data_IF_078312897271
#
_entry.id   IF_078312897271
#
_cell.length_a   1.000
_cell.length_b   1.000
_cell.length_c   1.000
_cell.angle_alpha   90.00
_cell.angle_beta   90.00
_cell.angle_gamma   90.00
#
_symmetry.space_group_name_H-M   'P 1'
#
loop_
_entity.id
_entity.type
_entity.pdbx_description
1 polymer ?
#
# COMPACT_ATOMS: atom_id res chain seq x y z
N UNK A 1 31.04 -33.91 -10.72
CA UNK A 1 29.86 -32.75 -9.72
C UNK A 1 28.94 -33.17 -9.38
N UNK A 2 28.57 -33.75 -8.02
CA UNK A 2 27.45 -34.16 -7.62
C UNK A 2 26.46 -33.01 -8.10
N UNK A 3 25.26 -33.47 -8.85
CA UNK A 3 24.34 -32.32 -9.63
C UNK A 3 23.11 -32.53 -7.75
N UNK A 4 22.48 -31.40 -7.41
CA UNK A 4 21.89 -31.41 -6.36
C UNK A 4 20.59 -31.25 -7.24
N UNK A 5 19.82 -32.10 -6.46
CA UNK A 5 18.25 -32.33 -6.78
C UNK A 5 17.46 -31.39 -6.81
N UNK A 6 17.01 -31.25 -7.82
CA UNK A 6 16.48 -30.25 -8.32
C UNK A 6 15.01 -29.53 -6.89
N UNK A 7 14.46 -30.70 -6.02
CA UNK A 7 13.72 -30.33 -5.28
C UNK A 7 14.00 -29.90 -4.08
N UNK A 8 15.71 -29.94 -3.18
CA UNK A 8 16.38 -29.61 -2.60
C UNK A 8 17.04 -27.71 -3.06
N UNK A 9 17.28 -27.83 -4.40
CA UNK A 9 17.15 -26.55 -4.45
C UNK A 9 15.98 -25.61 -5.11
N UNK A 10 14.54 -25.79 -4.74
CA UNK A 10 13.42 -25.42 -4.83
C UNK A 10 13.00 -24.91 -3.40
N UNK A 11 13.43 -26.17 -2.35
CA UNK A 11 13.33 -25.92 -1.18
C UNK A 11 14.44 -24.88 -0.59
N UNK A 12 15.62 -24.79 -0.72
CA UNK A 12 16.26 -23.73 -0.23
C UNK A 12 16.08 -22.52 -1.01
N UNK A 13 15.72 -21.75 -2.45
CA UNK A 13 15.59 -20.93 -2.97
C UNK A 13 13.91 -20.58 -2.49
N UNK A 14 12.89 -21.16 -1.62
CA UNK A 14 11.72 -21.07 -1.24
C UNK A 14 11.99 -20.21 0.48
N UNK A 15 13.28 -20.20 1.18
CA UNK A 15 13.69 -19.14 1.77
C UNK A 15 14.69 -18.02 1.97
N UNK A 16 14.93 -17.77 0.34
CA UNK A 16 15.66 -16.85 -0.20
C UNK A 16 14.71 -15.41 -0.16
N UNK A 17 15.13 -14.06 -0.03
CA UNK A 17 14.62 -13.20 -0.51
C UNK A 17 14.07 -12.76 -1.85
N UNK A 18 13.10 -12.83 -2.29
CA UNK A 18 12.95 -12.32 -3.73
C UNK A 18 13.90 -11.83 -4.34
N UNK A 19 14.16 -10.81 -3.95
CA UNK A 19 15.72 -10.02 -4.75
C UNK A 19 16.72 -10.94 -5.01
N UNK A 20 17.22 -11.66 -4.06
CA UNK A 20 18.11 -12.47 -4.39
C UNK A 20 17.97 -13.72 -5.19
N UNK A 21 16.75 -14.08 -5.61
CA UNK A 21 16.33 -15.00 -6.61
C UNK A 21 15.95 -14.36 -8.28
N UNK A 22 15.83 -13.38 -8.38
CA UNK A 22 15.91 -12.18 -9.07
C UNK A 22 17.36 -12.65 -9.27
N UNK A 23 18.27 -12.07 -8.88
CA UNK A 23 19.70 -12.53 -9.07
C UNK A 23 20.18 -13.81 -9.70
N UNK A 24 19.41 -14.75 -8.93
CA UNK A 24 19.91 -16.23 -9.31
C UNK A 24 19.39 -16.99 -10.44
N UNK A 25 18.44 -15.89 -11.16
CA UNK A 25 17.87 -16.09 -12.30
C UNK A 25 18.52 -16.41 -13.38
N UNK A 26 20.03 -15.64 -13.61
CA UNK A 26 21.32 -15.77 -14.73
C UNK A 26 22.06 -17.14 -14.35
N UNK A 27 21.55 -17.85 -13.34
CA UNK A 27 22.92 -18.57 -13.05
C UNK A 27 22.96 -19.68 -13.79
N UNK A 28 22.00 -20.46 -14.47
CA UNK A 28 21.20 -21.67 -15.31
C UNK A 28 19.77 -21.15 -15.93
N UNK A 29 19.80 -21.74 -16.96
CA UNK A 29 18.35 -21.68 -18.04
C UNK A 29 17.14 -22.71 -16.47
N UNK A 30 17.80 -24.09 -15.64
CA UNK A 30 16.57 -24.73 -14.75
C UNK A 30 16.39 -23.42 -13.62
N UNK A 31 17.50 -22.74 -13.41
CA UNK A 31 16.85 -21.85 -12.45
C UNK A 31 15.96 -20.37 -12.84
N UNK A 32 16.39 -20.02 -13.86
CA UNK A 32 15.76 -19.36 -14.37
C UNK A 32 13.72 -19.59 -15.01
N UNK A 33 14.13 -21.01 -14.99
CA UNK A 33 12.31 -21.64 -15.48
C UNK A 33 11.78 -21.83 -13.92
N UNK A 34 12.48 -22.50 -13.23
CA UNK A 34 12.34 -22.68 -11.94
C UNK A 34 11.64 -21.34 -11.35
N UNK A 35 12.37 -20.52 -11.06
CA UNK A 35 12.01 -19.00 -10.46
C UNK A 35 11.29 -18.20 -10.92
N UNK A 36 10.52 -18.06 -12.51
CA UNK A 36 9.69 -17.90 -13.15
C UNK A 36 8.55 -18.22 -13.39
N UNK A 37 8.52 -19.79 -12.54
CA UNK A 37 7.17 -20.86 -12.81
C UNK A 37 5.76 -20.01 -12.01
N UNK A 38 4.51 -19.73 -12.24
CA UNK A 38 3.72 -19.44 -11.46
C UNK A 38 3.78 -20.45 -10.58
N UNK A 39 3.74 -21.68 -10.49
CA UNK A 39 3.85 -22.44 -9.34
C UNK A 39 5.01 -21.97 -8.41
N UNK A 40 6.44 -21.82 -8.62
CA UNK A 40 6.79 -21.23 -7.60
C UNK A 40 6.96 -20.11 -7.08
N UNK A 41 6.19 -19.20 -7.79
CA UNK A 41 6.27 -17.67 -7.47
C UNK A 41 4.69 -17.87 -5.92
N UNK A 42 3.93 -18.49 -6.55
CA UNK A 42 2.61 -18.84 -5.42
C UNK A 42 3.27 -19.39 -4.64
N UNK A 43 4.26 -20.60 -4.55
CA UNK A 43 4.21 -21.34 -3.23
C UNK A 43 5.77 -20.20 -2.44
N UNK A 44 6.45 -19.56 -3.11
CA UNK A 44 7.47 -18.42 -2.24
C UNK A 44 6.59 -17.77 -1.82
N UNK A 45 5.59 -16.40 -2.08
CA UNK A 45 4.89 -16.22 -1.42
C UNK A 45 4.24 -16.82 -0.77
N UNK A 46 3.39 -18.06 -0.18
CA UNK A 46 2.73 -18.42 0.45
C UNK A 46 3.70 -18.44 1.35
N UNK A 47 5.29 -19.18 1.49
CA UNK A 47 5.87 -19.53 2.37
C UNK A 47 6.06 -18.38 3.09
N UNK A 48 6.71 -16.87 2.16
CA UNK A 48 7.26 -16.22 3.26
C UNK A 48 6.15 -14.97 3.80
N UNK A 49 4.47 -15.65 3.84
CA UNK A 49 3.65 -15.39 4.06
C UNK A 49 3.21 -15.97 5.73
N UNK A 50 3.85 -17.34 5.16
CA UNK A 50 3.08 -18.40 6.90
C UNK A 50 4.59 -18.16 7.76
N UNK A 51 5.85 -17.59 7.09
CA UNK A 51 7.04 -17.75 8.29
C UNK A 51 6.83 -15.92 8.41
N UNK A 52 6.31 -15.31 8.22
CA UNK A 52 6.59 -13.66 8.27
C UNK A 52 8.14 -13.52 8.23
N UNK A 53 9.00 -14.27 7.06
CA UNK A 53 10.55 -14.03 7.05
C UNK A 53 10.39 -12.64 5.45
N UNK A 54 11.38 -12.23 5.97
CA UNK A 54 11.33 -11.05 4.58
C UNK A 54 10.44 -9.90 4.55
N UNK A 55 9.25 -9.46 5.29
CA UNK A 55 9.13 -8.50 5.72
C UNK A 55 9.92 -7.65 5.73
N UNK A 56 9.19 -6.15 4.73
CA UNK A 56 9.97 -4.62 4.72
C UNK A 56 9.09 -4.20 5.24
N UNK A 57 9.74 -2.64 5.12
CA UNK A 57 8.47 -1.49 5.88
C UNK A 57 8.65 -0.70 4.46
N UNK A 58 7.78 -0.11 3.75
CA UNK A 58 8.10 0.84 2.64
C UNK A 58 7.68 2.30 3.32
N UNK A 59 8.89 3.14 3.17
CA UNK A 59 8.65 4.62 3.53
C UNK A 59 8.38 5.41 3.05
N UNK A 60 7.15 6.15 3.04
CA UNK A 60 7.43 7.05 1.75
C UNK A 60 7.01 8.87 2.40
N UNK A 61 8.32 9.55 1.97
CA UNK A 61 8.63 10.53 2.34
C UNK A 61 8.37 12.04 1.27
N UNK A 62 8.41 13.11 1.59
CA UNK A 62 8.09 13.72 0.79
C UNK A 62 9.04 13.73 -0.70
N UNK A 63 10.63 13.64 -0.52
CA UNK A 63 10.56 12.89 -1.55
C UNK A 63 11.09 11.70 -2.07
N UNK A 64 11.34 10.82 -1.39
CA UNK A 64 11.82 9.33 -1.37
C UNK A 64 11.14 8.44 -1.11
N UNK A 65 10.54 7.57 -1.73
CA UNK A 65 10.15 6.08 -1.31
C UNK A 65 11.37 5.19 -0.86
N UNK A 66 11.50 4.52 0.08
CA UNK A 66 12.24 3.68 0.52
C UNK A 66 12.25 2.06 1.02
N UNK A 67 12.72 1.39 0.82
CA UNK A 67 12.51 0.11 1.67
C UNK A 67 13.20 -0.04 2.75
N UNK A 68 13.04 -0.55 4.21
CA UNK A 68 13.66 -0.73 4.94
C UNK A 68 13.35 -2.27 5.61
N UNK A 69 14.34 -3.35 5.44
CA UNK A 69 14.55 -4.34 6.24
C UNK A 69 14.07 -4.77 7.73
N UNK A 70 12.86 -5.30 8.14
CA UNK A 70 12.89 -5.11 10.21
C UNK A 70 13.94 -5.67 10.63
N UNK A 71 14.28 -6.69 10.34
CA UNK A 71 15.59 -7.45 11.16
C UNK A 71 16.61 -6.62 10.81
N UNK A 72 16.72 -5.45 9.65
CA UNK A 72 18.16 -4.93 9.28
C UNK A 72 18.04 -3.38 9.17
N UNK A 73 17.60 -2.88 10.07
CA UNK A 73 17.20 -1.28 10.31
C UNK A 73 17.95 -0.44 9.66
N UNK A 74 19.31 -0.51 9.83
CA UNK A 74 20.14 0.27 9.18
C UNK A 74 20.46 0.22 7.66
N UNK A 75 19.61 -0.77 7.10
CA UNK A 75 19.66 -1.16 5.43
C UNK A 75 18.74 -0.69 4.83
N UNK A 76 18.86 0.66 4.46
CA UNK A 76 17.90 1.72 3.59
C UNK A 76 18.44 1.47 2.18
N UNK A 77 16.80 1.16 1.57
CA UNK A 77 17.14 1.08 -0.28
C UNK A 77 15.84 2.12 -0.85
N UNK A 78 16.62 3.03 -1.48
CA UNK A 78 15.72 3.56 -2.15
C UNK A 78 15.15 2.68 -3.30
N UNK A 79 13.73 3.37 -3.19
CA UNK A 79 13.23 2.78 -4.85
C UNK A 79 12.51 3.40 -5.62
N UNK A 80 13.58 3.67 -6.43
CA UNK A 80 13.08 3.99 -8.20
C UNK A 80 11.55 3.16 -8.40
N UNK A 81 10.41 4.27 -8.56
CA UNK A 81 9.40 4.21 -8.33
C UNK A 81 8.77 4.56 -10.35
N UNK A 82 7.85 4.42 -10.85
CA UNK A 82 8.00 4.47 -12.53
C UNK A 82 6.98 5.41 -12.49
N UNK A 83 6.27 5.95 -11.64
CA UNK A 83 5.68 7.18 -11.55
C UNK A 83 6.28 8.76 -11.54
N UNK A 84 7.11 8.77 -12.22
CA UNK A 84 7.59 10.20 -12.60
C UNK A 84 6.97 11.10 -13.06
N UNK A 85 6.81 11.82 -11.90
CA UNK A 85 6.69 13.74 -12.59
C UNK A 85 6.22 14.67 -11.07
N UNK A 86 6.54 15.96 -11.22
CA UNK A 86 6.67 16.76 -10.07
C UNK A 86 5.21 16.57 -9.38
N UNK A 87 5.00 15.96 -8.83
CA UNK A 87 3.57 15.30 -8.23
C UNK A 87 3.96 14.55 -6.79
N UNK A 88 3.98 14.84 -5.63
CA UNK A 88 3.63 13.51 -4.59
C UNK A 88 3.15 12.42 -4.63
N UNK A 89 3.59 11.63 -5.06
CA UNK A 89 3.71 10.16 -5.60
C UNK A 89 2.59 9.80 -4.17
N UNK A 90 1.37 8.93 -4.43
CA UNK A 90 0.84 8.10 -3.23
C UNK A 90 0.84 6.90 -3.59
N UNK A 91 1.39 6.25 -1.95
CA UNK A 91 1.33 4.77 -2.04
C UNK A 91 -0.03 4.35 -1.32
N UNK A 92 -1.21 3.78 -1.71
CA UNK A 92 -2.51 3.57 -1.77
C UNK A 92 -2.67 2.14 -0.74
N UNK A 93 -1.41 1.52 -0.57
CA UNK A 93 -1.69 0.40 -0.25
C UNK A 93 -0.50 -0.77 -0.84
N UNK A 94 -0.54 -1.72 -0.18
CA UNK A 94 0.10 -3.14 -0.44
C UNK A 94 -0.45 -4.24 -0.07
N UNK A 95 -0.27 -5.10 -1.40
CA UNK A 95 -0.94 -6.63 -1.36
C UNK A 95 0.07 -7.60 -2.08
N UNK A 96 0.73 -8.88 -1.41
CA UNK A 96 1.45 -9.58 -1.80
C UNK A 96 2.93 -9.27 -2.97
N UNK A 97 3.24 -7.97 -1.53
CA UNK A 97 4.62 -7.51 -2.46
C UNK A 97 4.18 -6.77 -3.14
N UNK A 98 2.82 -6.04 -3.85
CA UNK A 98 2.72 -5.33 -4.72
C UNK A 98 2.33 -3.83 -4.27
N UNK A 99 2.85 -2.77 -4.48
CA UNK A 99 2.86 -1.85 -4.03
C UNK A 99 1.51 -0.22 -5.13
N UNK A 100 0.46 0.06 -4.51
CA UNK A 100 -0.26 0.53 -5.41
C UNK A 100 0.55 2.18 -5.12
N UNK A 101 0.28 2.66 -6.35
CA UNK A 101 0.56 4.49 -6.61
C UNK A 101 0.32 5.38 -7.30
N UNK A 102 -0.03 5.91 -6.99
CA UNK A 102 -0.99 7.26 -7.84
C UNK A 102 0.03 8.88 -7.80
N UNK A 103 -0.18 9.33 -9.07
CA UNK A 103 -0.31 10.72 -9.19
C UNK A 103 -1.68 11.42 -9.27
N UNK A 104 -2.38 10.95 -9.76
CA UNK A 104 -3.82 11.11 -10.30
C UNK A 104 -4.33 10.29 -10.07
N UNK A 105 -6.11 10.41 -10.46
CA UNK A 105 -6.80 9.29 -10.38
C UNK A 105 -6.91 8.56 -11.60
N UNK A 106 -5.56 9.25 -12.80
CA UNK A 106 -5.82 9.07 -14.44
C UNK A 106 -4.41 8.27 -14.53
N UNK A 107 -3.35 8.32 -13.47
CA UNK A 107 -2.29 7.61 -13.78
C UNK A 107 -1.87 7.44 -12.17
N UNK A 108 -2.17 5.78 -12.52
CA UNK A 108 -2.08 4.80 -11.44
C UNK A 108 -1.18 3.72 -11.84
N UNK A 109 -0.31 3.25 -10.83
CA UNK A 109 0.30 1.97 -11.50
C UNK A 109 0.52 0.76 -10.12
N UNK A 110 0.76 -0.55 -10.53
CA UNK A 110 1.37 -1.35 -9.48
C UNK A 110 2.29 -1.50 -9.76
N UNK A 111 3.25 -1.44 -8.51
CA UNK A 111 5.00 -1.40 -8.75
C UNK A 111 5.35 -2.85 -7.72
N UNK A 112 6.01 -3.72 -7.99
CA UNK A 112 6.48 -4.43 -7.25
C UNK A 112 8.14 -4.18 -6.73
N UNK A 113 8.75 -3.62 -5.76
CA UNK A 113 9.93 -2.82 -5.07
C UNK A 113 11.27 -4.42 -5.35
N UNK A 114 10.47 -5.46 -5.40
CA UNK A 114 11.39 -6.59 -5.15
C UNK A 114 11.88 -6.98 -6.51
N UNK A 115 10.95 -6.82 -7.31
CA UNK A 115 11.56 -7.44 -8.59
C UNK A 115 11.58 -6.04 -9.77
N UNK A 116 11.29 -5.22 -9.35
CA UNK A 116 10.88 -3.45 -9.76
C UNK A 116 10.33 -3.96 -11.35
N UNK A 117 9.16 -4.38 -10.72
CA UNK A 117 8.11 -4.91 -12.40
C UNK A 117 7.55 -3.72 -12.14
N UNK A 118 6.32 -3.37 -12.90
CA UNK A 118 5.94 -2.17 -12.75
C UNK A 118 4.88 -2.36 -14.24
N UNK A 119 3.24 -1.98 -13.38
CA UNK A 119 2.39 -2.53 -13.93
C UNK A 119 1.43 -0.88 -14.35
N UNK A 120 1.53 -0.65 -15.51
CA UNK A 120 0.47 1.18 -15.48
C UNK A 120 -0.62 0.35 -15.87
N UNK A 121 -1.57 1.09 -15.28
CA UNK A 121 -3.52 1.03 -15.04
C UNK A 121 -3.49 1.85 -16.30
N UNK A 122 -4.55 1.40 -17.45
CA UNK A 122 -4.89 2.03 -18.19
C UNK A 122 -5.34 3.15 -18.12
N UNK A 123 -5.28 4.47 -18.56
CA UNK A 123 -5.99 5.53 -17.89
C UNK A 123 -7.44 5.35 -18.24
N UNK A 124 -7.98 5.68 -17.57
CA UNK A 124 -9.70 5.87 -17.21
C UNK A 124 -10.49 6.90 -16.81
N UNK A 125 -11.21 7.93 -17.74
CA UNK A 125 -12.02 9.02 -17.57
C UNK A 125 -12.28 8.58 -16.62
N UNK A 126 -12.79 10.44 -15.62
CA UNK A 126 -13.78 9.93 -14.29
C UNK A 126 -15.01 10.74 -15.43
N UNK A 127 -15.92 9.69 -14.59
CA UNK A 127 -17.52 9.92 -15.60
C UNK A 127 -18.27 10.42 -13.85
N UNK A 128 -17.87 12.04 -14.39
CA UNK A 128 -18.82 13.10 -13.20
C UNK A 128 -20.58 12.41 -13.17
N UNK A 129 -21.09 11.91 -12.10
CA UNK A 129 -22.20 11.73 -12.16
C UNK A 129 -23.29 13.39 -12.52
N UNK A 130 -24.46 13.10 -12.75
CA UNK A 130 -25.58 14.31 -13.10
C UNK A 130 -25.21 15.09 -12.34
N UNK A 131 -25.41 16.38 -12.24
CA UNK A 131 -25.00 17.19 -11.24
C UNK A 131 -24.05 17.70 -10.98
N UNK A 132 -23.23 16.78 -11.44
CA UNK A 132 -21.49 17.35 -10.54
C UNK A 132 -20.46 18.10 -11.40
N UNK A 133 -19.99 18.96 -10.85
CA UNK A 133 -19.16 20.05 -11.85
C UNK A 133 -17.64 19.49 -11.45
N UNK A 134 -17.35 19.71 -10.24
CA UNK A 134 -15.63 19.14 -9.65
C UNK A 134 -15.34 17.80 -9.04
N UNK A 135 -14.20 17.14 -9.15
CA UNK A 135 -13.65 16.23 -8.52
C UNK A 135 -13.56 16.56 -6.78
N UNK A 136 -14.29 15.42 -6.00
CA UNK A 136 -13.62 15.98 -4.82
C UNK A 136 -12.50 14.87 -4.38
N UNK A 137 -12.71 14.19 -3.03
CA UNK A 137 -11.45 13.25 -2.66
C UNK A 137 -11.91 12.18 -3.14
N UNK A 138 -10.86 11.17 -3.69
CA UNK A 138 -10.28 10.39 -3.96
C UNK A 138 -9.75 9.23 -3.42
N UNK A 139 -10.53 8.11 -2.97
CA UNK A 139 -9.74 6.92 -2.47
C UNK A 139 -9.34 5.75 -3.62
N UNK A 140 -9.03 4.99 -2.27
CA UNK A 140 -8.31 3.76 -3.32
C UNK A 140 -8.00 2.40 -2.77
N UNK A 141 -8.35 1.24 -2.65
CA UNK A 141 -7.97 -0.11 -1.97
C UNK A 141 -7.29 -1.02 -3.07
N UNK A 142 -6.34 -1.65 -2.78
CA UNK A 142 -5.50 -2.54 -3.17
C UNK A 142 -5.83 -3.96 -2.69
N UNK A 143 -5.89 -5.07 -3.24
CA UNK A 143 -6.49 -6.08 -3.16
C UNK A 143 -5.95 -7.11 -3.98
N UNK A 144 -6.17 -8.59 -3.33
CA UNK A 144 -6.02 -10.02 -4.09
C UNK A 144 -7.45 -10.26 -3.83
N UNK A 145 -8.18 -10.95 -4.93
CA UNK A 145 -9.51 -11.43 -4.35
C UNK A 145 -8.92 -13.00 -5.21
N UNK A 146 -8.68 -13.83 -3.88
CA UNK A 146 -8.45 -15.34 -3.79
C UNK A 146 -9.44 -15.82 -4.50
N UNK A 147 -10.38 -15.69 -5.14
CA UNK A 147 -11.35 -16.38 -5.85
C UNK A 147 -11.26 -16.25 -7.09
N UNK A 148 -11.12 -15.33 -7.44
CA UNK A 148 -10.73 -15.06 -9.15
C UNK A 148 -9.28 -15.04 -9.51
N UNK A 149 -8.40 -15.09 -8.76
CA UNK A 149 -7.23 -15.23 -8.60
C UNK A 149 -6.42 -13.87 -9.03
N UNK A 150 -6.81 -12.52 -8.43
CA UNK A 150 -7.02 -11.53 -9.91
C UNK A 150 -6.68 -10.58 -8.31
N UNK A 151 -5.65 -9.36 -8.87
CA UNK A 151 -5.11 -8.01 -8.06
C UNK A 151 -6.23 -7.62 -8.63
N UNK A 152 -6.90 -6.43 -7.59
CA UNK A 152 -8.01 -5.49 -7.91
C UNK A 152 -7.95 -4.16 -7.56
N UNK A 153 -7.72 -3.06 -7.87
CA UNK A 153 -7.79 -1.44 -7.48
C UNK A 153 -9.14 -0.92 -7.30
N UNK A 154 -9.45 -0.58 -6.80
CA UNK A 154 -10.66 -0.17 -6.34
C UNK A 154 -10.48 1.49 -6.20
N UNK A 155 -10.82 2.27 -7.06
CA UNK A 155 -10.73 3.73 -7.01
C UNK A 155 -12.34 4.10 -6.71
N UNK A 156 -12.69 5.00 -5.57
CA UNK A 156 -13.68 5.89 -5.68
C UNK A 156 -13.48 7.34 -5.46
N UNK A 157 -14.76 8.05 -6.07
CA UNK A 157 -14.07 9.41 -6.16
C UNK A 157 -15.64 10.08 -5.46
N UNK A 158 -15.67 11.02 -4.36
CA UNK A 158 -16.56 11.57 -4.12
C UNK A 158 -16.45 12.77 -4.97
N UNK A 159 -18.00 12.99 -5.56
CA UNK A 159 -17.75 14.56 -6.50
C UNK A 159 -18.69 15.68 -5.65
N UNK A 160 -18.18 16.80 -6.02
CA UNK A 160 -18.83 17.68 -6.01
C UNK A 160 -19.80 18.28 -6.56
N UNK A 161 -21.26 18.63 -5.92
CA UNK A 161 -22.28 19.21 -7.04
C UNK A 161 -22.27 20.41 -6.48
N UNK A 162 -23.33 21.22 -7.62
CA UNK A 162 -23.51 22.65 -8.26
C UNK A 162 -24.40 23.10 -7.34
N UNK A 163 -25.12 22.24 -6.26
CA UNK A 163 -26.37 22.65 -5.76
C UNK A 163 -26.38 22.58 -4.35
N UNK A 164 -27.30 23.37 -3.69
CA UNK A 164 -27.08 23.81 -1.80
C UNK A 164 -27.65 22.56 -1.37
N UNK A 165 -28.39 21.31 -1.89
CA UNK A 165 -28.89 20.42 -1.56
C UNK A 165 -28.33 19.11 -1.45
N UNK A 166 -26.93 19.06 -1.31
CA UNK A 166 -25.90 18.07 -1.05
C UNK A 166 -25.71 17.97 0.67
N UNK A 167 -26.30 18.71 1.34
CA UNK A 167 -26.86 18.79 2.58
C UNK A 167 -27.49 17.24 2.88
N UNK A 168 -28.89 17.35 2.32
CA UNK A 168 -29.89 16.43 2.20
C UNK A 168 -29.62 15.22 1.61
N UNK A 169 -28.81 15.05 0.44
CA UNK A 169 -28.78 13.91 -0.98
C UNK A 169 -27.26 13.64 -0.62
N UNK A 170 -26.65 13.61 -0.50
CA UNK A 170 -25.19 13.25 0.49
C UNK A 170 -24.60 13.66 -1.16
N UNK A 171 -23.15 13.22 -0.91
CA UNK A 171 -22.50 13.47 -2.61
C UNK A 171 -22.15 12.82 -3.39
N UNK A 172 -22.62 12.35 -4.39
CA UNK A 172 -22.52 11.35 -5.80
C UNK A 172 -21.09 10.67 -5.56
N UNK A 173 -21.14 9.47 -5.94
CA UNK A 173 -19.59 9.25 -6.06
C UNK A 173 -19.78 8.01 -7.62
N UNK A 174 -18.19 8.40 -7.94
CA UNK A 174 -18.11 7.50 -8.91
C UNK A 174 -17.04 6.17 -8.52
N UNK A 175 -17.32 4.85 -8.60
CA UNK A 175 -16.86 3.66 -8.08
C UNK A 175 -16.17 2.98 -9.31
N UNK A 176 -14.95 2.45 -9.88
CA UNK A 176 -14.23 1.99 -10.45
C UNK A 176 -13.60 0.60 -9.89
N UNK A 177 -13.91 -0.56 -10.50
CA UNK A 177 -12.82 -1.38 -10.38
C UNK A 177 -11.94 -2.01 -11.48
N UNK A 178 -10.59 -1.77 -10.77
CA UNK A 178 -9.99 -2.49 -11.94
C UNK A 178 -9.06 -3.77 -11.68
N UNK A 179 -9.37 -4.73 -12.78
CA UNK A 179 -8.90 -5.97 -12.47
C UNK A 179 -7.47 -6.00 -13.36
N UNK A 180 -6.65 -6.51 -12.57
CA UNK A 180 -5.21 -6.71 -13.51
C UNK A 180 -5.37 -7.67 -14.42
N UNK A 181 -5.99 -9.04 -14.29
CA UNK A 181 -6.15 -10.39 -15.16
C UNK A 181 -6.76 -9.75 -16.03
N UNK A 182 -7.84 -9.06 -16.45
CA UNK A 182 -8.54 -8.46 -17.80
C UNK A 182 -7.62 -7.14 -18.22
N UNK A 183 -6.74 -6.47 -17.33
CA UNK A 183 -6.42 -5.12 -17.99
C UNK A 183 -7.35 -4.11 -17.69
N UNK A 184 -8.49 -4.35 -17.29
CA UNK A 184 -9.62 -3.31 -17.39
C UNK A 184 -10.17 -2.65 -16.49
N UNK A 185 -10.96 -1.33 -16.25
CA UNK A 185 -11.59 -1.01 -15.67
C UNK A 185 -13.16 -1.40 -15.53
N UNK A 186 -13.99 -1.68 -14.62
CA UNK A 186 -15.72 -2.05 -14.38
C UNK A 186 -15.95 -0.92 -13.67
N UNK A 187 -17.08 -0.25 -13.98
CA UNK A 187 -18.10 0.62 -12.92
C UNK A 187 -18.98 -0.13 -12.27
N UNK A 188 -18.85 -0.07 -10.96
CA UNK A 188 -19.97 -0.38 -10.26
C UNK A 188 -20.88 0.81 -10.06
N UNK A 189 -22.11 0.10 -10.30
CA UNK A 189 -23.66 0.61 -10.36
C UNK A 189 -24.21 1.04 -9.16
N UNK A 190 -24.33 -0.44 -8.56
CA UNK A 190 -24.85 -0.28 -7.06
C UNK A 190 -23.99 -0.17 -5.99
N UNK A 191 -24.35 1.41 -5.52
CA UNK A 191 -23.58 1.99 -4.13
C UNK A 191 -25.01 1.58 -3.30
N UNK A 192 -24.48 1.53 -2.20
CA UNK A 192 -25.49 1.65 -0.88
C UNK A 192 -25.77 3.50 -0.85
N UNK A 193 -26.85 3.06 -0.64
CA UNK A 193 -27.50 5.06 -0.37
C UNK A 193 -26.85 5.42 0.89
N UNK A 194 -26.59 4.70 1.70
CA UNK A 194 -25.65 5.04 3.14
C UNK A 194 -24.11 5.68 3.09
N UNK A 195 -23.58 5.11 1.92
CA UNK A 195 -22.41 5.90 1.42
C UNK A 195 -22.42 6.96 0.97
N UNK A 196 -23.49 7.49 0.12
CA UNK A 196 -24.04 8.76 -0.73
C UNK A 196 -23.55 9.84 0.92
N UNK A 197 -24.15 9.70 1.68
CA UNK A 197 -24.30 9.87 3.35
C UNK A 197 -23.02 10.38 3.66
N UNK A 198 -22.07 9.93 3.70
CA UNK A 198 -20.81 9.91 4.78
C UNK A 198 -20.01 10.83 4.30
N UNK A 199 -19.11 11.41 4.70
CA UNK A 199 -18.67 12.35 4.19
C UNK A 199 -17.12 12.22 4.58
N UNK A 200 -16.41 12.58 3.70
CA UNK A 200 -14.75 12.03 4.08
C UNK A 200 -13.95 13.19 4.39
N UNK A 201 -14.48 14.26 4.03
CA UNK A 201 -13.32 15.20 4.03
C UNK A 201 -12.37 15.69 5.24
N UNK A 202 -13.15 15.18 6.84
CA UNK A 202 -12.75 15.50 7.83
C UNK A 202 -11.45 14.30 8.14
N UNK A 203 -11.56 13.10 7.24
CA UNK A 203 -10.28 12.59 7.46
C UNK A 203 -8.96 12.22 6.95
N UNK A 204 -8.84 12.79 5.94
CA UNK A 204 -7.74 13.39 4.97
C UNK A 204 -7.17 14.58 5.80
N UNK A 205 -7.64 15.30 6.37
CA UNK A 205 -7.30 16.37 7.11
C UNK A 205 -6.07 16.56 8.81
N UNK A 206 -6.99 14.94 8.95
CA UNK A 206 -6.20 14.54 10.27
C UNK A 206 -5.44 13.09 10.66
N UNK A 207 -4.42 12.99 9.46
CA UNK A 207 -3.48 12.21 9.62
C UNK A 207 -3.91 10.67 8.82
N UNK A 208 -5.26 10.66 8.85
CA UNK A 208 -5.64 9.39 8.15
C UNK A 208 -5.71 9.21 7.25
N UNK A 209 -5.12 8.08 6.60
CA UNK A 209 -5.23 7.65 5.37
C UNK A 209 -6.54 6.95 4.80
N UNK A 210 -6.67 7.62 3.48
CA UNK A 210 -7.96 7.56 3.18
C UNK A 210 -7.66 5.96 1.99
N UNK A 211 -7.02 5.04 2.52
CA UNK A 211 -7.25 4.13 1.89
C UNK A 211 -7.87 2.99 2.57
N UNK A 212 -8.36 2.05 1.52
CA UNK A 212 -9.17 0.67 1.86
C UNK A 212 -7.83 -0.20 2.53
N UNK A 213 -7.97 -0.80 4.06
CA UNK A 213 -7.58 -1.77 4.47
C UNK A 213 -8.02 -3.10 4.12
N UNK A 214 -6.92 -3.81 3.55
CA UNK A 214 -7.35 -5.32 2.87
C UNK A 214 -7.05 -6.79 4.18
N UNK A 215 -8.15 -7.19 4.42
CA UNK A 215 -8.46 -7.99 5.39
C UNK A 215 -9.54 -8.85 4.51
N UNK A 216 -9.79 -10.38 5.03
CA UNK A 216 -10.16 -11.16 4.55
C UNK A 216 -10.92 -11.39 3.09
N UNK A 217 -10.13 -11.21 2.08
CA UNK A 217 -10.21 -10.59 0.85
C UNK A 217 -11.38 -9.63 0.60
N UNK A 218 -11.46 -8.47 1.43
CA UNK A 218 -12.07 -7.37 1.62
C UNK A 218 -11.61 -6.17 1.97
N UNK A 219 -11.71 -4.96 1.23
CA UNK A 219 -11.01 -3.66 1.44
C UNK A 219 -12.33 -3.45 2.41
N UNK A 220 -11.71 -2.53 3.26
CA UNK A 220 -12.68 -1.87 4.28
C UNK A 220 -12.28 -0.09 4.67
N UNK A 221 -12.82 0.30 4.58
CA UNK A 221 -12.66 2.32 5.33
C UNK A 221 -14.06 2.08 6.39
N UNK A 222 -13.10 3.37 7.25
CA UNK A 222 -13.96 4.24 7.99
C UNK A 222 -14.56 5.48 7.71
N UNK A 223 -15.66 5.59 7.31
CA UNK A 223 -16.59 6.72 7.01
C UNK A 223 -16.74 7.26 7.95
N UNK A 224 -17.05 8.48 8.56
CA UNK A 224 -17.58 9.35 9.41
C UNK A 224 -19.29 10.06 8.99
N UNK A 225 -19.94 9.76 9.79
CA UNK A 225 -21.07 10.66 9.40
C UNK A 225 -20.39 11.95 9.37
N UNK A 226 -21.63 13.02 8.74
CA UNK A 226 -21.38 14.20 8.65
C UNK A 226 -21.71 14.74 10.21
N UNK A 227 -20.09 16.11 10.09
CA UNK A 227 -20.75 16.82 11.25
C UNK A 227 -21.43 17.67 11.32
N UNK A 228 -22.34 17.73 12.64
CA UNK A 228 -22.93 18.58 12.80
C UNK A 228 -25.09 17.47 13.09
N UNK A 229 -24.59 16.58 12.79
CA UNK A 229 -25.70 15.35 12.97
C UNK A 229 -24.86 14.56 13.85
N UNK A 230 -25.82 13.92 14.59
CA UNK A 230 -25.27 12.59 15.49
C UNK A 230 -24.48 12.28 14.78
N UNK A 231 -23.18 12.11 14.74
CA UNK A 231 -22.31 11.38 13.87
C UNK A 231 -21.47 10.16 14.50
N UNK A 232 -22.23 8.40 13.91
CA UNK A 232 -22.13 7.32 14.13
C UNK A 232 -20.93 7.15 13.18
N UNK A 233 -19.62 6.39 13.24
CA UNK A 233 -18.79 5.97 12.66
C UNK A 233 -19.79 4.79 11.63
N UNK A 234 -18.97 4.55 10.68
CA UNK A 234 -19.99 3.64 9.44
C UNK A 234 -18.38 3.13 9.02
N UNK A 235 -18.66 1.73 9.20
CA UNK A 235 -17.47 0.51 8.78
C UNK A 235 -18.20 0.23 7.61
N UNK A 236 -17.50 0.51 6.21
CA UNK A 236 -17.81 -0.29 5.05
C UNK A 236 -17.22 -0.94 4.51
N UNK A 237 -17.63 -2.22 3.92
CA UNK A 237 -16.09 -3.19 3.06
C UNK A 237 -16.82 -3.27 1.81
N UNK A 238 -16.07 -3.83 0.96
CA UNK A 238 -15.62 -3.99 -0.04
C UNK A 238 -15.54 -5.52 -0.32
N UNK A 239 -16.02 -6.27 -0.89
CA UNK A 239 -15.70 -7.98 -1.12
C UNK A 239 -15.25 -7.79 -2.15
N UNK A 240 -14.19 -8.23 -2.78
CA UNK A 240 -13.89 -8.64 -3.56
C UNK A 240 -13.85 -9.14 -4.46
N UNK A 241 -14.44 -10.44 -4.82
CA UNK A 241 -14.79 -11.69 -5.34
C UNK A 241 -16.47 -11.69 -6.15
N UNK A 242 -17.30 -10.60 -5.05
CA UNK A 242 -18.58 -10.02 -5.57
C UNK A 242 -18.54 -8.51 -5.97
N UNK A 243 -17.48 -8.21 -5.51
CA UNK A 243 -17.49 -6.60 -6.05
C UNK A 243 -18.47 -5.93 -5.74
N UNK A 244 -19.37 -6.25 -4.61
CA UNK A 244 -20.44 -5.31 -3.42
C UNK A 244 -19.43 -4.61 -2.26
N UNK A 245 -20.63 -3.85 -1.66
CA UNK A 245 -20.54 -2.95 -0.30
C UNK A 245 -21.51 -3.76 0.09
N UNK A 246 -21.13 -3.46 1.59
CA UNK A 246 -21.68 -4.16 2.82
C UNK A 246 -21.27 -2.89 3.82
N UNK A 247 -22.42 -2.89 4.83
CA UNK A 247 -21.47 -2.33 5.99
C UNK A 247 -21.54 -2.98 6.74
N UNK A 248 -20.21 -3.07 7.75
CA UNK A 248 -19.67 -4.03 8.46
C UNK A 248 -19.98 -3.60 9.99
N UNK A 249 -20.52 -4.35 11.07
CA UNK A 249 -21.13 -4.16 12.27
C UNK A 249 -19.54 -4.66 13.21
N UNK A 250 -19.97 -3.46 14.37
CA UNK A 250 -18.79 -3.07 15.16
C UNK A 250 -19.41 -2.40 16.53
N UNK A 251 -18.72 -2.65 17.63
CA UNK A 251 -19.26 -2.41 18.99
C UNK A 251 -19.96 -1.20 19.03
N UNK A 252 -21.67 -0.98 19.26
CA UNK A 252 -22.04 0.29 19.71
C UNK A 252 -21.32 1.34 20.34
N UNK A 253 -20.41 0.66 21.51
CA UNK A 253 -20.05 1.55 22.28
C UNK A 253 -18.59 2.30 21.73
N UNK A 254 -18.31 2.26 20.21
CA UNK A 254 -16.89 2.77 19.61
C UNK A 254 -18.16 3.65 18.42
N UNK A 255 -18.93 3.90 18.58
CA UNK A 255 -19.60 4.36 17.44
C UNK A 255 -19.28 5.99 17.41
N UNK A 256 -19.61 6.84 18.51
CA UNK A 256 -19.44 7.95 18.54
C UNK A 256 -17.78 8.47 18.97
N UNK A 257 -16.92 7.50 18.92
CA UNK A 257 -15.17 7.49 19.14
C UNK A 257 -14.56 7.70 18.25
N UNK A 258 -13.69 8.40 18.31
CA UNK A 258 -12.71 8.24 17.18
C UNK A 258 -12.05 7.03 16.92
N UNK A 259 -12.54 6.52 15.95
CA UNK A 259 -11.89 4.72 15.58
C UNK A 259 -11.00 5.29 14.09
N UNK A 260 -10.64 4.49 14.19
CA UNK A 260 -9.76 3.82 13.05
C UNK A 260 -9.28 2.68 12.42
N UNK A 261 -9.04 2.30 11.62
CA UNK A 261 -8.99 0.76 10.80
C UNK A 261 -7.73 0.65 10.49
N UNK A 262 -7.16 -0.73 10.98
CA UNK A 262 -6.12 -1.32 10.22
C UNK A 262 -6.45 -3.00 10.73
N UNK A 263 -4.73 -3.44 10.13
CA UNK A 263 -4.46 -5.07 10.07
C UNK A 263 -3.95 -5.59 11.51
N UNK A 264 -3.55 -6.17 12.38
CA UNK A 264 -3.09 -6.93 13.11
C UNK A 264 -2.63 -8.57 12.87
N UNK A 265 -1.86 -8.77 11.93
CA UNK A 265 -1.75 -10.60 12.10
C UNK A 265 -3.16 -10.87 11.40
N UNK A 266 -3.07 -10.47 10.25
CA UNK A 266 -4.33 -10.85 9.07
C UNK A 266 -6.02 -10.38 9.89
N UNK A 267 -5.88 -10.08 11.13
CA UNK A 267 -7.43 -9.75 11.36
C UNK A 267 -7.48 -8.79 11.33
N UNK A 268 -8.51 -7.77 11.33
CA UNK A 268 -9.21 -6.50 11.03
C UNK A 268 -9.38 -5.75 12.48
N UNK A 269 -8.50 -4.55 12.74
CA UNK A 269 -8.31 -3.53 14.15
C UNK A 269 -8.71 -2.63 14.17
N UNK A 270 -9.53 -1.96 15.06
CA UNK A 270 -10.13 -0.50 15.12
C UNK A 270 -9.12 -0.26 16.32
N UNK A 271 -8.31 1.15 16.23
CA UNK A 271 -7.90 1.91 17.07
C UNK A 271 -8.75 3.28 17.71
N UNK A 272 -9.21 2.78 18.71
CA UNK A 272 -10.36 3.62 19.60
C UNK A 272 -9.05 4.87 20.24
N UNK A 273 -8.88 5.59 19.64
CA UNK A 273 -8.54 6.99 20.68
C UNK A 273 -9.11 8.06 21.18
N UNK A 274 -8.58 7.87 22.87
CA UNK A 274 -9.27 8.55 23.96
C UNK A 274 -8.63 9.84 24.14
N UNK A 275 -9.07 11.23 23.17
CA UNK A 275 -9.28 12.20 24.12
C UNK A 275 -7.42 12.39 24.08
N UNK A 276 -6.45 11.89 22.99
CA UNK A 276 -5.22 11.75 22.29
C UNK A 276 -4.25 11.04 23.75
N UNK A 277 -5.08 10.84 24.93
CA UNK A 277 -4.74 10.38 26.04
C UNK A 277 -4.07 8.89 25.73
N UNK A 278 -4.48 7.83 25.70
CA UNK A 278 -4.27 6.42 24.94
C UNK A 278 -5.11 6.06 23.87
N UNK A 279 -4.74 4.94 22.97
CA UNK A 279 -5.13 4.26 22.31
C UNK A 279 -5.29 2.94 22.62
N UNK A 280 -6.74 2.11 22.38
CA UNK A 280 -7.26 1.06 22.48
C UNK A 280 -7.45 0.55 21.08
N UNK A 281 -7.04 -1.00 21.17
CA UNK A 281 -6.41 -1.53 19.89
C UNK A 281 -8.02 -2.65 19.97
N UNK A 282 -8.48 -2.58 19.61
CA UNK A 282 -9.90 -3.80 19.46
C UNK A 282 -9.27 -4.59 18.03
N UNK A 283 -9.70 -6.00 17.97
CA UNK A 283 -9.49 -7.00 16.99
C UNK A 283 -10.81 -7.30 16.76
N UNK A 284 -11.43 -8.05 15.22
CA UNK A 284 -12.61 -8.85 14.87
C UNK A 284 -11.77 -10.13 15.14
N UNK A 285 -12.15 -10.92 16.10
CA UNK A 285 -12.01 -12.44 16.44
C UNK A 285 -11.99 -13.67 14.77
N UNK A 286 -13.84 -13.53 15.24
CA UNK A 286 -14.12 -14.02 13.92
C UNK A 286 -14.36 -12.82 12.88
N UNK A 287 -14.34 -12.67 11.14
CA UNK A 287 -14.27 -12.08 10.62
C UNK A 287 -16.31 -12.17 10.10
N UNK A 288 -16.83 -10.93 10.06
CA UNK A 288 -18.26 -10.78 10.32
C UNK A 288 -19.57 -11.40 11.02
N UNK A 289 -18.36 -11.51 12.69
CA UNK A 289 -19.54 -11.83 13.40
C UNK A 289 -19.30 -10.45 14.97
N UNK A 290 -20.29 -9.74 14.65
CA UNK A 290 -20.19 -8.41 15.59
C UNK A 290 -19.71 -8.65 16.98
N UNK A 291 -20.26 -9.95 18.03
CA UNK A 291 -20.28 -10.18 18.75
C UNK A 291 -18.18 -10.95 19.19
N UNK A 292 -17.83 -11.16 18.04
CA UNK A 292 -16.60 -10.95 17.86
C UNK A 292 -15.55 -10.10 18.20
N UNK A 293 -15.66 -8.85 18.58
CA UNK A 293 -14.69 -7.90 18.61
C UNK A 293 -14.19 -7.71 20.17
N UNK A 294 -13.09 -7.74 20.81
CA UNK A 294 -12.67 -7.77 21.16
C UNK A 294 -11.29 -6.75 21.93
N UNK A 295 -11.35 -6.05 23.26
CA UNK A 295 -9.91 -5.33 23.25
C UNK A 295 -8.84 -5.98 23.39
N UNK A 296 -7.91 -5.85 22.49
CA UNK A 296 -6.56 -6.92 22.48
C UNK A 296 -5.56 -6.05 23.62
N UNK A 297 -5.19 -4.77 23.62
CA UNK A 297 -4.76 -3.83 24.60
C UNK A 297 -4.67 -2.24 23.96
N UNK A 298 -3.95 -1.70 24.99
CA UNK A 298 -4.23 -0.37 25.85
C UNK A 298 -2.74 0.01 25.65
N UNK A 299 -2.67 1.03 24.53
CA UNK A 299 -1.35 2.27 24.22
C UNK A 299 -1.90 3.62 25.08
N UNK A 300 -0.96 3.78 25.53
CA UNK A 300 -0.86 4.86 26.17
C UNK A 300 0.17 6.26 25.71
N UNK A 301 -0.37 7.17 25.77
CA UNK A 301 0.75 8.29 24.94
C UNK A 301 2.21 7.96 25.12
N UNK A 302 3.02 8.32 24.42
CA UNK A 302 4.50 7.95 24.76
C UNK A 302 4.74 9.54 24.99
N UNK A 303 5.55 9.68 25.99
CA UNK A 303 6.65 10.91 26.48
C UNK A 303 7.18 11.24 25.40
N UNK A 304 7.41 10.74 24.31
CA UNK A 304 8.27 11.17 23.32
C UNK A 304 7.85 11.41 22.53
N UNK A 305 6.36 11.77 21.97
CA UNK A 305 5.75 12.91 21.02
C UNK A 305 4.27 13.90 21.91
N UNK A 306 4.50 14.75 21.32
CA UNK A 306 3.81 16.00 21.63
C UNK A 306 2.11 15.71 21.73
N UNK A 307 1.44 15.57 20.48
CA UNK A 307 0.42 14.83 20.08
C UNK A 307 0.32 13.55 19.77
N UNK A 308 -0.68 12.97 20.44
CA UNK A 308 -1.34 11.40 19.64
C UNK A 308 -2.90 11.24 18.91
N UNK A 309 -2.29 12.07 18.13
CA UNK A 309 -3.49 11.95 16.79
C UNK A 309 -3.40 10.97 16.15
N UNK A 310 -2.70 9.50 15.93
CA UNK A 310 -2.83 8.69 14.95
C UNK A 310 -2.15 7.90 15.29
N UNK A 311 -1.95 6.04 15.70
CA UNK A 311 -1.61 5.26 16.05
C UNK A 311 -2.12 3.63 15.15
N UNK A 312 -0.89 3.31 14.47
CA UNK A 312 -1.45 1.85 13.56
C UNK A 312 -0.45 1.18 14.23
N UNK A 313 -1.17 -0.48 14.83
CA UNK A 313 -0.17 -1.48 15.01
C UNK A 313 0.37 -2.12 13.57
N UNK A 314 1.36 -2.56 13.08
CA UNK A 314 1.59 -3.14 12.30
C UNK A 314 1.93 -4.16 12.04
N UNK A 315 2.65 -4.86 13.29
CA UNK A 315 3.12 -6.35 13.18
C UNK A 315 3.62 -6.82 14.48
N UNK A 316 3.46 -7.47 14.74
CA UNK A 316 3.91 -8.34 16.30
C UNK A 316 5.97 -8.71 16.05
N UNK A 317 6.51 -8.68 17.10
CA UNK A 317 7.91 -9.12 17.16
C UNK A 317 7.98 -10.63 16.55
N UNK A 318 8.89 -11.41 16.46
CA UNK A 318 8.77 -12.94 16.30
C UNK A 318 8.32 -13.42 17.65
N UNK A 319 9.04 -13.35 18.80
CA UNK A 319 8.35 -14.13 19.87
C UNK A 319 7.19 -13.08 20.52
N UNK A 320 6.18 -12.51 19.91
CA UNK A 320 5.27 -11.95 19.98
C UNK A 320 5.03 -11.35 20.97
N UNK A 321 5.84 -11.20 21.70
CA UNK A 321 5.87 -9.61 22.67
C UNK A 321 5.93 -8.85 22.76
N UNK A 322 6.24 -7.98 21.52
CA UNK A 322 5.95 -6.44 21.42
C UNK A 322 5.39 -6.01 20.20
N UNK A 323 4.98 -5.31 19.66
CA UNK A 323 3.96 -4.65 18.07
C UNK A 323 4.86 -3.72 17.79
N UNK A 324 5.33 -4.09 16.87
CA UNK A 324 5.63 -2.58 15.97
C UNK A 324 4.19 -1.41 15.63
N UNK A 325 4.00 -0.54 16.02
CA UNK A 325 3.17 0.44 16.02
C UNK A 325 4.14 1.95 15.01
N UNK A 326 3.14 2.35 14.31
CA UNK A 326 3.38 3.84 14.03
C UNK A 326 2.61 4.85 14.36
N UNK A 327 3.08 5.91 14.70
CA UNK A 327 2.62 7.24 15.37
C UNK A 327 3.04 8.39 14.64
N UNK A 328 1.73 9.10 14.53
CA UNK A 328 1.22 9.86 14.07
C UNK A 328 1.96 10.48 12.32
N UNK A 329 2.01 9.23 11.55
CA UNK A 329 2.61 8.96 10.48
C UNK A 329 4.96 9.59 10.55
N UNK A 330 5.21 9.44 11.87
CA UNK A 330 6.26 10.21 11.90
C UNK A 330 7.19 9.24 12.84
N UNK A 331 6.62 8.42 13.40
CA UNK A 331 7.58 7.57 14.35
C UNK A 331 7.17 5.91 14.33
N UNK A 332 8.29 4.87 14.26
CA UNK A 332 8.05 3.63 14.50
C UNK A 332 8.80 3.77 16.02
N UNK A 333 7.81 2.51 16.28
CA UNK A 333 7.96 2.12 17.91
C UNK A 333 7.65 0.54 18.07
N UNK A 334 8.70 0.35 18.69
CA UNK A 334 8.67 -0.90 19.43
C UNK A 334 7.76 -0.86 20.86
N UNK A 335 6.52 -1.41 21.13
CA UNK A 335 5.75 -1.45 21.84
C UNK A 335 5.73 -3.12 22.61
N UNK A 336 6.22 -3.21 24.21
CA UNK A 336 6.43 -3.78 24.61
C UNK A 336 5.06 -4.47 25.65
N UNK A 337 4.56 -5.70 25.28
CA UNK A 337 3.13 -6.11 25.72
C UNK A 337 2.74 -6.07 27.43
N UNK A 338 3.80 -6.06 27.76
CA UNK A 338 3.66 -6.87 29.40
C UNK A 338 4.68 -5.33 29.90
N UNK A 339 5.52 -4.84 29.80
CA UNK A 339 6.10 -3.86 30.29
C UNK A 339 5.24 -2.54 30.10
N UNK A 340 4.70 -2.40 29.03
CA UNK A 340 4.20 -1.03 28.39
C UNK A 340 5.28 0.42 28.25
N UNK A 341 6.62 -0.41 27.80
CA UNK A 341 7.45 0.46 27.40
C UNK A 341 8.05 0.24 25.72
N UNK A 342 7.94 1.58 25.58
CA UNK A 342 8.33 1.82 24.33
C UNK A 342 9.83 1.96 23.80
N UNK A 343 10.55 1.31 22.55
CA UNK A 343 11.66 1.35 22.14
C UNK A 343 11.56 1.80 20.59
N UNK A 344 12.20 3.09 20.66
CA UNK A 344 12.38 3.64 19.07
C UNK A 344 13.19 2.63 17.88
N UNK A 345 12.51 2.84 16.78
CA UNK A 345 12.76 1.99 15.77
C UNK A 345 13.26 3.08 15.49
N UNK A 346 15.09 2.63 14.75
CA UNK A 346 15.92 4.10 14.40
C UNK A 346 15.99 3.41 13.18
N UNK A 347 15.55 4.25 11.96
CA UNK A 347 16.15 4.14 10.70
C UNK A 347 16.90 5.18 10.32
N UNK A 348 18.04 4.55 9.74
CA UNK A 348 19.40 5.40 9.00
C UNK A 348 18.71 6.33 8.17
N UNK A 349 18.87 7.72 8.12
CA UNK A 349 18.42 8.94 7.48
C UNK A 349 16.98 9.05 7.25
N UNK A 350 16.45 8.50 7.99
CA UNK A 350 14.60 8.86 8.30
C UNK A 350 14.35 9.55 9.25
N UNK A 351 14.17 10.88 9.71
CA UNK A 351 14.45 11.62 10.76
C UNK A 351 12.88 12.69 10.45
N UNK A 352 12.23 12.68 9.56
CA UNK A 352 11.12 13.46 8.60
C UNK A 352 9.82 12.95 9.52
N UNK A 353 8.92 13.35 8.90
CA UNK A 353 7.26 12.04 8.61
C UNK A 353 7.59 11.92 7.38
N UNK A 354 6.58 10.68 7.74
CA UNK A 354 6.49 9.29 6.75
C UNK A 354 5.27 8.61 7.02
N UNK A 355 4.77 7.99 5.34
CA UNK A 355 3.78 7.12 5.69
C UNK A 355 4.59 5.81 5.50
N UNK A 356 3.56 4.92 5.99
CA UNK A 356 4.42 3.63 6.47
C UNK A 356 3.93 2.64 5.82
N UNK A 357 3.53 1.73 5.19
CA UNK A 357 3.35 0.83 4.42
C UNK A 357 4.44 -0.96 4.36
N UNK A 358 3.57 -1.77 5.12
CA UNK A 358 4.13 -3.13 5.25
C UNK A 358 4.36 -3.77 4.22
N UNK A 359 5.44 -4.50 3.98
CA UNK A 359 5.38 -4.76 2.63
C UNK A 359 6.02 -6.09 2.81
N UNK A 360 5.60 -7.35 1.72
CA UNK A 360 5.83 -8.99 1.68
C UNK A 360 6.90 -8.77 0.79
N UNK A 361 8.19 -10.17 0.89
CA UNK A 361 8.77 -9.83 -0.81
C UNK A 361 8.52 -10.75 -1.27
N UNK A 362 8.33 -10.19 -2.14
CA UNK A 362 7.56 -11.75 -3.35
C UNK A 362 8.41 -10.91 -4.57
N UNK A 363 7.63 -12.71 -5.59
CA UNK A 363 8.01 -12.22 -7.08
C UNK A 363 7.31 -12.35 -7.62
N UNK A 364 5.85 -12.09 -7.35
CA UNK A 364 4.49 -10.97 -8.13
C UNK A 364 5.04 -10.46 -9.07
N UNK A 365 4.18 -10.04 -9.89
CA UNK A 365 3.89 -9.55 -11.56
C UNK A 365 5.54 -10.29 -12.34
N UNK A 366 5.98 -11.08 -11.74
CA UNK A 366 7.18 -12.06 -12.39
C UNK A 366 8.00 -11.36 -13.06
N UNK A 367 9.23 -11.79 -13.93
CA UNK A 367 9.66 -10.85 -14.55
C UNK A 367 9.57 -11.18 -16.11
N UNK A 368 7.83 -11.34 -16.37
CA UNK A 368 7.78 -11.57 -17.82
C UNK A 368 7.09 -9.87 -17.91
N UNK A 369 8.55 -9.44 -18.31
CA UNK A 369 8.08 -8.23 -18.97
C UNK A 369 7.13 -8.09 -20.06
N UNK A 370 6.41 -7.08 -20.06
CA UNK A 370 5.52 -7.11 -21.55
C UNK A 370 6.29 -7.31 -22.42
N UNK A 371 6.32 -7.57 -24.09
CA UNK A 371 7.46 -7.44 -24.65
C UNK A 371 7.79 -6.05 -25.52
N UNK A 372 6.41 -5.42 -24.73
CA UNK A 372 7.09 -3.93 -25.79
C UNK A 372 7.27 -2.93 -24.39
N UNK A 373 7.44 -3.74 -22.85
CA UNK A 373 8.01 -3.10 -22.42
C UNK A 373 9.64 -3.19 -21.95
N UNK A 374 9.57 -4.48 -22.52
CA UNK A 374 11.30 -4.86 -22.45
C UNK A 374 11.71 -3.74 -24.07
N UNK A 375 10.61 -3.62 -24.94
CA UNK A 375 11.47 -2.99 -26.47
C UNK A 375 11.32 -1.53 -26.06
N UNK A 376 10.31 -0.40 -25.08
CA UNK A 376 10.97 0.21 -24.84
C UNK A 376 11.73 0.46 -23.90
N UNK A 377 12.39 -0.04 -22.94
CA UNK A 377 13.38 0.22 -22.17
C UNK A 377 14.90 -0.16 -23.00
N UNK A 378 14.89 -1.26 -23.94
CA UNK A 378 16.25 -0.87 -24.88
C UNK A 378 16.17 0.06 -25.67
N UNK A 379 14.43 0.55 -26.18
CA UNK A 379 14.94 1.74 -26.74
C UNK A 379 15.14 3.32 -25.81
N UNK A 380 14.84 3.30 -24.77
CA UNK A 380 15.14 4.48 -23.73
C UNK A 380 16.25 4.43 -23.30
N UNK A 381 17.26 3.26 -23.44
CA UNK A 381 18.50 2.87 -23.41
C UNK A 381 19.43 2.85 -24.19
N UNK A 382 18.92 3.08 -25.31
CA UNK A 382 20.22 3.71 -26.70
C UNK A 382 19.40 4.87 -26.96
N UNK A 383 18.33 5.80 -26.56
CA UNK A 383 18.26 7.02 -26.63
C UNK A 383 19.17 7.67 -25.73
N UNK A 384 19.44 7.07 -24.26
CA UNK A 384 19.94 7.83 -23.24
C UNK A 384 21.56 7.62 -23.83
N UNK A 385 21.95 6.54 -24.12
CA UNK A 385 23.64 6.15 -24.77
C UNK A 385 23.23 7.42 -25.71
N UNK A 386 22.61 7.62 -26.80
CA UNK A 386 23.16 8.40 -27.54
C UNK A 386 23.08 9.68 -27.06
N UNK A 387 22.41 10.07 -26.05
CA UNK A 387 22.33 11.02 -25.68
C UNK A 387 24.16 11.39 -24.76
N UNK A 388 24.00 10.43 -23.98
CA UNK A 388 25.42 10.69 -23.37
C UNK A 388 26.55 10.55 -24.48
N UNK A 389 26.87 9.73 -25.78
CA UNK A 389 27.57 9.83 -26.41
C UNK A 389 27.76 11.56 -27.48
N UNK A 390 26.59 12.06 -27.98
CA UNK A 390 26.69 13.22 -28.22
C UNK A 390 27.24 14.24 -27.41
N UNK A 391 26.67 14.02 -26.06
CA UNK A 391 27.05 15.09 -24.98
C UNK A 391 28.95 14.55 -25.07
N UNK A 392 29.27 13.54 -24.81
CA UNK A 392 30.86 13.25 -24.84
C UNK A 392 31.57 13.75 -26.25
N UNK A 393 31.14 13.82 -27.40
CA UNK A 393 31.18 14.34 -28.12
C UNK A 393 31.40 15.57 -28.38
N UNK A 394 30.25 16.69 -27.92
CA UNK A 394 30.29 18.06 -27.45
C UNK A 394 31.65 18.76 -26.70
N UNK A 395 31.84 17.79 -25.47
CA UNK A 395 32.89 17.91 -24.70
C UNK A 395 34.27 17.93 -25.31
N UNK A 396 34.46 17.05 -26.11
CA UNK A 396 35.67 16.72 -26.69
C UNK A 396 35.34 18.03 -28.02
N UNK A 397 34.88 18.39 -28.34
CA UNK A 397 34.82 19.19 -29.56
C UNK A 397 35.36 20.78 -28.83
N UNK A 398 34.75 21.23 -27.53
CA UNK A 398 34.72 22.31 -27.04
C UNK A 398 36.16 22.26 -26.34
N UNK A 399 36.90 21.14 -25.86
CA UNK A 399 38.18 20.39 -25.38
C UNK A 399 39.08 20.98 -26.63
N UNK A 400 39.14 21.09 -28.06
CA UNK A 400 39.74 20.80 -28.87
C UNK A 400 39.92 22.50 -29.58
N UNK A 401 39.12 23.24 -29.01
CA UNK A 401 38.56 24.21 -29.45
C UNK A 401 39.31 25.80 -28.77
N UNK A 402 40.13 25.73 -28.22
CA UNK A 402 40.90 26.78 -27.51
C UNK A 402 42.37 26.72 -26.88
N UNK A 403 43.16 27.13 -28.54
CA UNK A 403 44.21 27.60 -28.43
C UNK A 403 44.53 29.05 -28.03
N UNK A 404 44.68 29.72 -27.02
CA UNK A 404 44.75 31.23 -26.61
C UNK A 404 46.43 31.07 -27.79
N UNK A 405 45.99 32.06 -28.99
CA UNK A 405 47.81 32.63 -29.44
C UNK A 405 48.01 33.65 -27.92
N UNK A 406 48.79 34.06 -27.77
CA UNK A 406 49.67 34.93 -26.56
C UNK A 406 50.45 35.48 -27.99
#
# INVERSE_FOLDING_TARGET
MANIPMDIITDLFLRLPASTLVRFRVLSKPCFSLIDSPDFIASHLNHTLQTGDHLMILLRGPRLLCTVDIDAPDKVSDVEHPLKAGGLTEVFGSCNGLIGLSNSPTDIALFNPSTRQTHRLPAEIVDFPEGSTTRGYVFYGLGYDSVSEDYKVVRMIQCKGGKADELVFGFPYEIKVFSLKKNSWKRIKRVLPAIQLLFYFYYHLLYRRGYGVLACNSLHWVLPRRPGLIAFNTIIRFDLASEEFEILDFPESLAHENIDIGVLDGCLCLMCNHEFSYVDVWIMKEYKVEGSWSKLFRVPKPKSVESFDFMRPLLYSKDRDKVLLEINNAKLVWFDLASKRFRKLRIKDCDSSYSVELLVSSLVLGCRGDPNEVKRRKERRAREDKLMQQSNKRDDFLSKGFKLVL
#
